data_IF_910584464182
#
_entry.id   IF_910584464182
#
_cell.length_a   1.000
_cell.length_b   1.000
_cell.length_c   1.000
_cell.angle_alpha   90.00
_cell.angle_beta   90.00
_cell.angle_gamma   90.00
#
_symmetry.space_group_name_H-M   'P 1'
#
loop_
_entity.id
_entity.type
_entity.pdbx_description
1 polymer ?
#
# COMPACT_ATOMS: atom_id res chain seq x y z
N UNK A 1 9.73 6.92 0.15
CA UNK A 1 8.41 7.80 0.89
C UNK A 1 8.76 9.07 1.72
N UNK A 2 9.11 9.99 1.03
CA UNK A 2 10.10 11.48 1.22
C UNK A 2 8.59 12.06 2.70
N UNK A 3 9.07 12.95 3.76
CA UNK A 3 8.12 13.31 4.78
C UNK A 3 7.86 14.15 4.14
N UNK A 4 7.99 15.43 3.27
CA UNK A 4 7.37 16.49 2.84
C UNK A 4 5.77 15.93 2.15
N UNK A 5 5.79 14.52 1.55
CA UNK A 5 4.54 14.07 1.20
C UNK A 5 3.58 14.33 2.13
N UNK A 6 4.08 14.01 3.60
CA UNK A 6 3.00 13.92 4.79
C UNK A 6 2.39 15.31 5.01
N UNK A 7 3.05 16.43 4.63
CA UNK A 7 2.64 17.91 4.48
C UNK A 7 1.79 18.07 3.48
N UNK A 8 1.86 17.64 2.26
CA UNK A 8 0.97 17.78 0.72
C UNK A 8 -0.18 17.37 1.22
N UNK A 9 0.24 15.87 1.41
CA UNK A 9 -1.25 14.98 1.44
C UNK A 9 -2.21 15.57 2.91
N UNK A 10 -1.18 15.89 4.13
CA UNK A 10 -2.02 16.42 4.70
C UNK A 10 -2.94 17.60 4.90
N UNK A 11 -2.55 18.53 3.80
CA UNK A 11 -3.46 19.63 3.53
C UNK A 11 -4.70 19.82 3.19
N UNK A 12 -4.97 18.19 2.59
CA UNK A 12 -6.20 17.88 1.65
C UNK A 12 -7.26 16.96 2.66
N UNK A 13 -8.32 17.62 2.56
CA UNK A 13 -9.46 17.02 3.57
C UNK A 13 -9.63 15.98 2.85
N UNK A 14 -9.22 14.87 3.13
CA UNK A 14 -9.71 13.80 2.15
C UNK A 14 -10.32 12.77 3.62
N UNK A 15 -11.25 12.34 2.46
CA UNK A 15 -12.63 11.13 3.96
C UNK A 15 -11.67 9.94 3.51
N UNK A 16 -10.98 8.88 3.31
CA UNK A 16 -9.58 8.69 3.50
C UNK A 16 -7.92 8.92 2.65
N UNK A 17 -7.21 8.14 2.87
CA UNK A 17 -5.96 8.27 2.07
C UNK A 17 -5.69 6.97 1.82
N UNK A 18 -4.95 6.58 0.52
CA UNK A 18 -4.56 5.03 -0.11
C UNK A 18 -2.99 5.42 0.04
N UNK A 19 -2.03 4.64 1.02
CA UNK A 19 -0.73 4.82 0.56
C UNK A 19 -0.60 3.93 -0.29
N UNK A 20 -0.22 3.63 -2.08
CA UNK A 20 0.42 2.52 -3.10
C UNK A 20 1.44 2.99 -3.28
N UNK A 21 2.49 3.14 -2.52
CA UNK A 21 3.72 3.76 -3.52
C UNK A 21 4.92 2.54 -3.16
N UNK A 22 4.16 1.43 -2.69
CA UNK A 22 5.56 0.68 -2.15
C UNK A 22 6.28 -0.38 -3.63
N UNK A 23 5.62 -0.34 -4.36
CA UNK A 23 6.06 -0.62 -6.17
C UNK A 23 7.55 0.48 -6.61
N UNK A 24 7.38 1.50 -6.20
CA UNK A 24 8.87 2.13 -6.36
C UNK A 24 9.85 2.94 -5.15
N UNK A 25 9.40 1.56 -3.85
CA UNK A 25 10.47 1.91 -3.22
C UNK A 25 11.97 0.95 -3.54
N UNK A 26 12.35 0.69 -4.77
CA UNK A 26 13.09 -0.54 -4.70
C UNK A 26 14.83 -0.28 -4.53
N UNK A 27 14.62 1.09 -4.74
CA UNK A 27 16.04 1.70 -4.00
C UNK A 27 16.36 1.86 -2.61
N UNK A 28 15.45 1.43 -1.39
CA UNK A 28 15.30 1.39 -0.47
C UNK A 28 15.82 0.32 0.17
N UNK A 29 16.54 0.22 1.56
CA UNK A 29 16.18 -0.97 2.63
C UNK A 29 15.36 -1.30 3.35
N UNK A 30 14.53 -2.58 3.59
CA UNK A 30 13.85 -2.54 4.52
C UNK A 30 13.49 -2.11 5.84
N UNK A 31 14.88 -1.20 6.28
CA UNK A 31 14.91 -0.70 7.57
C UNK A 31 14.33 0.69 7.38
N UNK A 32 14.87 1.15 5.63
CA UNK A 32 14.16 2.78 4.90
C UNK A 32 12.38 2.51 4.94
N UNK A 33 12.26 1.28 4.46
CA UNK A 33 10.94 0.98 4.19
C UNK A 33 9.70 1.40 5.70
N UNK A 34 10.58 0.58 6.14
CA UNK A 34 9.94 0.61 7.78
C UNK A 34 9.50 1.70 8.06
N UNK A 35 10.75 2.58 8.39
CA UNK A 35 11.35 3.85 8.83
C UNK A 35 10.03 5.14 8.12
N UNK A 36 10.34 5.08 7.04
CA UNK A 36 9.74 6.06 6.03
C UNK A 36 8.12 5.93 6.27
N UNK A 37 7.80 4.56 6.38
CA UNK A 37 6.03 4.05 6.64
C UNK A 37 6.00 4.34 7.94
N UNK A 38 6.07 4.57 8.78
CA UNK A 38 6.34 4.73 10.03
C UNK A 38 6.02 6.80 10.39
N UNK A 39 7.10 6.85 9.68
CA UNK A 39 6.96 8.74 9.58
C UNK A 39 6.05 9.43 8.73
N UNK A 40 5.35 8.73 7.35
CA UNK A 40 4.60 9.23 7.20
C UNK A 40 3.25 8.82 7.54
N UNK A 41 2.94 8.24 8.16
CA UNK A 41 1.13 7.53 8.66
C UNK A 41 1.75 8.61 10.35
N UNK A 42 2.61 8.40 10.59
CA UNK A 42 2.35 9.74 12.12
C UNK A 42 2.74 10.96 12.04
N UNK A 43 2.56 11.15 10.64
CA UNK A 43 2.85 12.57 10.48
C UNK A 43 1.43 12.85 9.52
N UNK A 44 0.93 11.74 8.87
CA UNK A 44 -0.53 12.27 8.32
C UNK A 44 -1.80 12.28 9.71
N UNK A 45 -1.36 11.44 10.56
CA UNK A 45 -1.73 11.52 12.05
C UNK A 45 -1.97 12.55 12.83
N UNK A 46 -0.94 13.09 12.40
CA UNK A 46 -0.63 14.71 13.41
C UNK A 46 -1.86 15.82 12.95
N UNK A 47 -1.35 15.78 11.12
CA UNK A 47 -2.58 16.98 10.43
C UNK A 47 -3.84 16.14 10.46
N UNK A 48 -4.35 15.15 10.33
CA UNK A 48 -5.48 14.37 9.85
C UNK A 48 -5.66 13.23 10.95
N UNK A 49 -5.99 13.53 12.40
CA UNK A 49 -6.17 12.73 13.25
C UNK A 49 -7.23 11.55 13.61
N UNK A 50 -8.45 12.44 12.47
CA UNK A 50 -9.33 10.88 12.11
C UNK A 50 -9.41 10.78 10.93
N UNK A 51 -8.91 11.07 9.86
CA UNK A 51 -9.07 10.50 8.48
C UNK A 51 -8.79 9.04 8.42
N UNK A 52 -9.45 8.26 8.08
CA UNK A 52 -8.74 6.99 7.73
C UNK A 52 -7.66 6.66 6.77
N UNK A 53 -6.49 5.46 7.22
CA UNK A 53 -5.64 5.82 6.18
C UNK A 53 -5.54 4.05 6.01
N UNK A 54 -5.29 3.65 4.46
CA UNK A 54 -5.32 2.40 4.09
C UNK A 54 -3.67 2.27 3.63
N UNK A 55 -3.36 0.89 3.69
CA UNK A 55 -1.46 0.89 3.62
C UNK A 55 -1.36 -0.10 2.21
N UNK A 56 -0.87 -0.34 1.19
CA UNK A 56 -1.04 -0.97 0.30
C UNK A 56 0.02 -1.67 -0.76
N UNK A 57 -0.04 -2.84 -0.25
CA UNK A 57 1.55 -3.92 -0.82
C UNK A 57 2.11 -3.85 -1.92
N UNK A 58 2.87 -3.83 -2.50
CA UNK A 58 3.44 -4.10 -4.06
C UNK A 58 2.84 -4.98 -4.56
N UNK A 59 2.24 -5.08 -5.49
CA UNK A 59 1.95 -6.65 -6.79
C UNK A 59 2.97 -7.48 -6.68
N UNK A 60 2.61 -8.68 -7.26
CA UNK A 60 3.36 -9.64 -7.52
C UNK A 60 3.60 -9.48 -8.89
N UNK A 61 5.02 -9.63 -9.56
CA UNK A 61 5.58 -9.62 -10.60
C UNK A 61 4.81 -10.65 -11.48
N UNK A 62 4.17 -10.18 -12.58
CA UNK A 62 3.49 -11.21 -13.91
C UNK A 62 4.18 -11.75 -14.61
N UNK A 63 5.56 -11.45 -14.62
CA UNK A 63 6.47 -12.49 -15.42
C UNK A 63 6.60 -13.90 -15.09
N UNK A 64 6.55 -14.58 -16.11
CA UNK A 64 7.13 -16.14 -16.26
C UNK A 64 8.64 -16.15 -16.38
N UNK A 65 8.72 -16.37 -14.39
CA UNK A 65 10.19 -16.50 -13.99
C UNK A 65 10.28 -17.95 -14.68
N UNK A 66 11.80 -18.32 -15.35
CA UNK A 66 11.90 -19.89 -15.54
C UNK A 66 12.86 -20.15 -14.12
N UNK A 67 13.49 -18.94 -13.07
CA UNK A 67 14.16 -18.99 -11.83
C UNK A 67 12.96 -19.40 -10.53
N UNK A 68 12.00 -19.46 -10.78
CA UNK A 68 10.68 -19.34 -9.80
C UNK A 68 10.09 -17.94 -9.19
N UNK A 69 9.18 -17.65 -8.59
CA UNK A 69 8.53 -16.51 -8.19
C UNK A 69 9.63 -15.72 -7.68
N UNK A 70 9.61 -14.35 -8.20
CA UNK A 70 10.07 -12.88 -8.34
C UNK A 70 9.82 -12.50 -6.33
N UNK A 71 10.47 -12.74 -5.49
CA UNK A 71 9.92 -12.65 -3.83
C UNK A 71 9.30 -11.03 -3.94
N UNK A 72 8.82 -10.46 -3.20
CA UNK A 72 8.97 -9.09 -3.28
C UNK A 72 9.04 -8.87 -1.86
N UNK A 73 10.51 -8.50 -1.83
CA UNK A 73 11.05 -8.22 -0.37
C UNK A 73 10.87 -7.03 0.42
N UNK A 74 9.86 -6.03 0.05
CA UNK A 74 9.40 -5.02 0.73
C UNK A 74 8.36 -4.95 1.24
N UNK A 75 7.20 -6.00 1.11
CA UNK A 75 5.90 -6.27 1.80
C UNK A 75 6.41 -6.58 2.92
N UNK A 76 7.44 -7.14 3.79
CA UNK A 76 7.45 -7.62 4.98
C UNK A 76 7.94 -6.49 5.89
N UNK A 77 8.55 -5.40 5.08
CA UNK A 77 8.59 -4.39 5.65
C UNK A 77 7.49 -3.12 6.01
N UNK A 78 7.06 -3.51 4.74
CA UNK A 78 5.22 -1.83 5.38
C UNK A 78 4.74 -2.94 6.09
N UNK A 79 4.80 -4.59 5.95
CA UNK A 79 4.11 -5.43 7.29
C UNK A 79 4.18 -4.91 8.41
N UNK A 80 5.99 -5.00 8.41
CA UNK A 80 6.42 -5.02 10.21
C UNK A 80 6.01 -2.86 10.89
N UNK A 81 6.05 -2.11 9.60
CA UNK A 81 5.34 -0.69 10.01
C UNK A 81 4.11 -1.04 10.21
N UNK A 82 2.96 -1.09 9.50
CA UNK A 82 1.69 -1.57 10.00
C UNK A 82 1.51 -2.51 11.20
N UNK A 83 2.29 -3.47 11.54
CA UNK A 83 2.38 -4.06 12.51
C UNK A 83 2.55 -3.40 14.27
N UNK A 84 3.67 -2.21 14.00
CA UNK A 84 3.77 -1.34 14.97
C UNK A 84 2.79 0.01 15.06
N UNK A 85 2.14 0.38 13.84
CA UNK A 85 1.10 1.59 13.76
C UNK A 85 -0.03 0.98 14.47
N UNK A 86 -0.95 -0.17 14.36
CA UNK A 86 -1.90 -0.68 14.65
C UNK A 86 -2.24 -0.69 16.15
N UNK A 87 -0.66 -0.88 16.91
CA UNK A 87 -0.60 -0.19 17.94
C UNK A 87 -0.71 1.27 19.00
N UNK A 88 -0.45 2.26 17.90
CA UNK A 88 -0.36 3.17 18.18
C UNK A 88 -1.19 4.35 17.49
N UNK A 89 -2.58 3.54 16.68
CA UNK A 89 -3.53 4.39 15.81
C UNK A 89 -4.85 3.47 15.52
N UNK A 90 -5.34 3.92 15.27
CA UNK A 90 -6.89 3.07 15.02
C UNK A 90 -7.55 3.69 13.28
N UNK A 91 -8.27 2.93 12.73
CA UNK A 91 -8.49 3.31 11.31
C UNK A 91 -7.58 3.09 10.66
N UNK A 92 -6.95 2.45 10.71
CA UNK A 92 -5.26 2.18 9.70
C UNK A 92 -5.65 1.03 9.51
N UNK A 93 -5.70 0.53 7.93
CA UNK A 93 -6.51 -0.53 7.30
C UNK A 93 -4.98 -1.48 6.46
N UNK A 94 -4.94 -2.51 5.97
CA UNK A 94 -3.80 -2.53 4.90
C UNK A 94 -4.58 -3.69 4.05
N UNK A 95 -4.06 -3.44 2.70
CA UNK A 95 -4.00 -4.70 1.51
C UNK A 95 -3.36 -5.44 1.22
N UNK A 96 -3.19 -6.81 1.23
CA UNK A 96 -1.94 -7.85 1.20
C UNK A 96 -1.65 -7.70 -0.52
N UNK A 97 -0.38 -7.63 -1.03
CA UNK A 97 -0.21 -7.59 -2.17
C UNK A 97 -0.63 -8.65 -3.40
N UNK A 98 -0.78 -10.21 -2.36
CA UNK A 98 -0.92 -11.25 -3.46
C UNK A 98 -2.76 -11.16 -4.14
N UNK A 99 -3.07 -10.68 -3.43
CA UNK A 99 -4.49 -10.32 -3.91
C UNK A 99 -4.96 -9.01 -5.37
N UNK A 100 -3.66 -8.87 -5.21
CA UNK A 100 -4.12 -7.60 -6.42
C UNK A 100 -4.12 -7.84 -7.77
N UNK A 101 -3.52 -8.92 -8.45
CA UNK A 101 -3.48 -9.67 -9.40
C UNK A 101 -3.73 -10.68 -9.78
N UNK A 102 -4.38 -11.71 -8.85
CA UNK A 102 -4.54 -12.79 -9.10
C UNK A 102 -3.24 -13.75 -9.44
N UNK A 103 -3.29 -15.17 -9.50
CA UNK A 103 -2.48 -15.74 -9.57
C UNK A 103 -2.13 -16.40 -10.77
N UNK A 104 -2.56 -15.82 -12.27
CA UNK A 104 -2.86 -16.96 -13.63
C UNK A 104 -1.41 -15.94 -14.22
N UNK A 105 -0.82 -14.62 -14.00
CA UNK A 105 0.29 -14.03 -14.67
C UNK A 105 -0.26 -13.30 -15.92
N UNK A 106 -1.79 -13.40 -15.97
CA UNK A 106 -2.09 -12.80 -17.29
C UNK A 106 -2.64 -11.06 -17.17
N UNK A 107 -2.21 -10.27 -15.31
CA UNK A 107 -2.81 -9.22 -15.24
C UNK A 107 -2.17 -8.31 -15.55
N UNK A 108 -0.68 -8.51 -16.53
CA UNK A 108 -0.16 -7.25 -16.65
C UNK A 108 0.24 -7.18 -17.76
N UNK A 109 0.49 -5.89 -18.43
CA UNK A 109 0.93 -5.76 -19.85
C UNK A 109 2.28 -5.65 -19.95
N UNK A 110 3.44 -5.76 -19.12
CA UNK A 110 4.93 -6.21 -19.09
C UNK A 110 5.36 -6.73 -18.05
N UNK A 111 5.02 -7.62 -16.98
CA UNK A 111 4.94 -8.14 -15.93
C UNK A 111 5.29 -7.19 -14.91
N UNK A 112 4.63 -5.78 -15.12
CA UNK A 112 4.99 -5.30 -13.68
C UNK A 112 3.38 -4.09 -14.00
N UNK A 113 3.02 -3.33 -15.37
CA UNK A 113 2.05 -2.28 -15.30
C UNK A 113 0.54 -2.84 -15.18
N UNK A 114 -0.50 -3.22 -14.39
CA UNK A 114 -1.50 -3.75 -14.40
C UNK A 114 -2.25 -3.82 -15.77
N UNK A 115 -2.75 -4.72 -16.83
CA UNK A 115 -3.73 -4.52 -17.79
C UNK A 115 -5.10 -4.22 -17.14
N UNK A 116 -5.93 -3.93 -18.25
CA UNK A 116 -7.84 -3.33 -17.57
C UNK A 116 -7.95 -4.44 -16.82
N UNK A 117 -7.70 -6.25 -17.40
CA UNK A 117 -7.95 -7.02 -16.24
C UNK A 117 -7.40 -7.06 -14.67
N UNK A 118 -5.96 -6.55 -14.86
CA UNK A 118 -5.43 -6.32 -13.17
C UNK A 118 -5.69 -5.13 -12.78
N UNK A 119 -6.13 -3.84 -13.09
CA UNK A 119 -6.46 -2.74 -12.91
C UNK A 119 -8.13 -3.43 -12.37
N UNK A 120 -8.78 -4.11 -13.07
CA UNK A 120 -10.41 -4.56 -12.36
C UNK A 120 -9.92 -5.71 -11.02
N UNK A 121 -9.11 -6.59 -11.08
CA UNK A 121 -8.89 -7.35 -10.31
C UNK A 121 -7.97 -6.43 -8.78
N UNK A 122 -7.18 -5.44 -9.36
CA UNK A 122 -7.18 -4.42 -7.91
C UNK A 122 -7.89 -3.79 -7.40
N UNK A 123 -9.07 -3.22 -8.05
CA UNK A 123 -10.16 -2.77 -7.57
C UNK A 123 -11.04 -3.58 -6.71
N UNK A 124 -10.85 -5.54 -7.18
CA UNK A 124 -11.70 -6.43 -6.44
C UNK A 124 -11.38 -6.40 -5.14
N UNK A 125 -9.75 -6.19 -5.08
CA UNK A 125 -8.96 -6.27 -3.90
C UNK A 125 -9.10 -5.22 -2.89
N UNK A 126 -9.29 -3.98 -3.34
CA UNK A 126 -9.45 -2.43 -2.48
C UNK A 126 -10.89 -3.03 -1.48
N UNK A 127 -11.93 -3.13 -2.81
CA UNK A 127 -13.18 -2.25 -2.56
C UNK A 127 -13.43 -3.59 -0.89
N UNK A 128 -13.06 -4.30 -0.90
CA UNK A 128 -13.79 -5.14 0.41
C UNK A 128 -12.91 -4.26 1.88
N UNK A 129 -11.71 -3.75 1.49
CA UNK A 129 -11.19 -2.43 2.75
C UNK A 129 -11.73 -1.64 2.60
N UNK A 130 -12.06 -1.12 1.10
CA UNK A 130 -12.16 0.56 1.48
C UNK A 130 -13.95 0.97 1.53
N UNK A 131 -14.70 -0.13 1.65
CA UNK A 131 -16.03 -0.08 1.90
C UNK A 131 -16.65 -0.44 3.29
N UNK A 132 -15.94 -1.04 3.87
CA UNK A 132 -16.03 -0.80 5.13
C UNK A 132 -15.50 0.41 6.29
N UNK A 133 -14.95 1.33 5.71
CA UNK A 133 -14.12 2.45 6.15
C UNK A 133 -15.56 3.20 6.44
N UNK A 134 -16.09 3.92 7.70
CA UNK A 134 -16.72 4.59 7.89
C UNK A 134 -16.41 5.95 8.05
N UNK A 135 -16.34 6.29 6.64
CA UNK A 135 -15.66 7.91 6.14
C UNK A 135 -17.18 9.16 5.97
N UNK A 136 -18.65 8.74 6.04
CA UNK A 136 -19.15 9.64 6.88
C UNK A 136 -20.05 9.25 7.52
N UNK A 137 -19.96 10.16 8.93
CA UNK A 137 -21.32 10.02 9.71
C UNK A 137 -21.15 12.02 10.16
#
# INVERSE_FOLDING_TARGET
MEEHFGDIMGEIDASVYIIDCLPNMSTFTPEEITARTLALVRKLRSLRPKTPIVLVEDRNYGYADLAGPVVNNRRPAMKAAYNTLITETTDLYYVEGDQLLGEDTEATVDGSHPSDLGMYRYFVALEPVISRINCCK
#
